data_IF_266807282720
#
_entry.id   IF_266807282720
#
_cell.length_a   1.000
_cell.length_b   1.000
_cell.length_c   1.000
_cell.angle_alpha   90.00
_cell.angle_beta   90.00
_cell.angle_gamma   90.00
#
_symmetry.space_group_name_H-M   'P 1'
#
loop_
_entity.id
_entity.type
_entity.pdbx_description
1 polymer ?
#
# COMPACT_ATOMS: atom_id res chain seq x y z
N UNK A 1 -10.53 -13.77 4.60
CA UNK A 1 -9.41 -14.11 3.58
C UNK A 1 -10.03 -15.37 2.44
N UNK A 2 -10.50 -15.36 1.30
CA UNK A 2 -10.79 -16.50 1.00
C UNK A 2 -9.63 -17.04 -0.27
N UNK A 3 -9.45 -17.94 -0.26
CA UNK A 3 -8.19 -18.57 -1.56
C UNK A 3 -9.06 -19.40 -2.46
N UNK A 4 -9.26 -19.10 -3.79
CA UNK A 4 -9.67 -20.12 -4.27
C UNK A 4 -8.77 -20.36 -5.95
N UNK A 5 -8.33 -22.05 -5.85
CA UNK A 5 -7.50 -22.40 -6.70
C UNK A 5 -8.36 -21.97 -8.21
N UNK A 6 -8.13 -21.41 -9.56
CA UNK A 6 -8.91 -21.08 -10.95
C UNK A 6 -8.13 -22.81 -11.56
N UNK A 7 -9.28 -23.12 -12.81
CA UNK A 7 -8.71 -24.02 -13.49
C UNK A 7 -7.43 -23.95 -14.11
N UNK A 8 -7.11 -22.46 -14.66
CA UNK A 8 -5.90 -22.50 -15.70
C UNK A 8 -4.60 -22.17 -14.53
N UNK A 9 -4.53 -22.26 -13.34
CA UNK A 9 -3.43 -22.58 -13.02
C UNK A 9 -3.17 -21.35 -11.36
N UNK A 10 -3.94 -20.27 -12.23
CA UNK A 10 -3.82 -19.13 -10.98
C UNK A 10 -4.56 -19.37 -9.68
N UNK A 11 -4.31 -18.55 -8.52
CA UNK A 11 -4.95 -18.35 -7.57
C UNK A 11 -5.76 -16.65 -7.59
N UNK A 12 -7.18 -16.88 -7.07
CA UNK A 12 -7.86 -16.07 -6.49
C UNK A 12 -8.45 -15.77 -4.90
N UNK A 13 -7.58 -14.31 -4.61
CA UNK A 13 -7.49 -14.03 -3.63
C UNK A 13 -8.47 -12.87 -3.02
N UNK A 14 -9.71 -13.47 -2.27
CA UNK A 14 -10.90 -12.59 -1.80
C UNK A 14 -10.30 -12.29 -0.48
N UNK A 15 -10.25 -10.69 -0.14
CA UNK A 15 -9.54 -10.12 1.22
C UNK A 15 -9.97 -8.75 1.49
N UNK A 16 -10.67 -8.89 2.74
CA UNK A 16 -11.05 -7.52 2.88
C UNK A 16 -10.43 -5.99 3.05
N UNK A 17 -10.40 -4.81 3.20
CA UNK A 17 -9.55 -3.98 2.70
C UNK A 17 -8.61 -3.89 4.04
N UNK A 18 -9.19 -4.21 5.36
CA UNK A 18 -7.89 -3.80 6.31
C UNK A 18 -7.32 -4.80 7.15
N UNK A 19 -7.84 -6.10 6.32
CA UNK A 19 -6.75 -7.18 6.78
C UNK A 19 -5.94 -7.18 4.80
N UNK A 20 -5.97 -6.72 4.13
CA UNK A 20 -5.28 -6.04 3.19
C UNK A 20 -4.74 -5.42 3.92
N UNK A 21 -4.22 -4.53 4.37
CA UNK A 21 -3.77 -3.31 4.68
C UNK A 21 -2.83 -3.95 5.68
N UNK A 22 -3.04 -4.90 6.67
CA UNK A 22 -2.11 -5.12 7.57
C UNK A 22 -1.36 -6.48 6.99
N UNK A 23 -1.63 -6.96 6.04
CA UNK A 23 -1.02 -8.30 5.21
C UNK A 23 0.27 -7.53 4.66
N UNK A 24 -0.15 -6.04 3.91
CA UNK A 24 1.13 -5.21 3.40
C UNK A 24 1.94 -5.15 4.06
N UNK A 25 1.70 -4.90 5.20
CA UNK A 25 2.53 -4.18 6.06
C UNK A 25 3.21 -4.78 6.77
N UNK A 26 2.47 -6.22 7.13
CA UNK A 26 3.63 -7.08 7.75
C UNK A 26 4.42 -7.57 6.98
N UNK A 27 4.22 -7.98 5.40
CA UNK A 27 5.15 -8.70 4.16
C UNK A 27 6.32 -7.30 4.29
N UNK A 28 6.27 -5.76 4.17
CA UNK A 28 7.01 -4.81 4.25
C UNK A 28 7.77 -4.72 5.57
N UNK A 29 7.46 -5.01 6.76
CA UNK A 29 7.53 -5.29 7.82
C UNK A 29 9.33 -6.12 7.90
N UNK A 30 8.95 -7.20 7.26
CA UNK A 30 9.85 -8.31 6.96
C UNK A 30 10.93 -8.27 5.07
N UNK A 31 10.49 -7.27 4.39
CA UNK A 31 10.86 -7.24 2.97
C UNK A 31 12.22 -7.76 2.86
N UNK A 32 13.28 -7.46 4.04
CA UNK A 32 14.81 -7.49 3.40
C UNK A 32 14.67 -9.79 3.52
N UNK A 33 13.85 -10.05 4.29
CA UNK A 33 13.81 -11.62 4.37
C UNK A 33 13.35 -12.23 2.86
N UNK A 34 12.25 -11.50 2.24
CA UNK A 34 11.36 -12.13 1.39
C UNK A 34 11.42 -12.34 -0.31
N UNK A 35 11.03 -13.22 -0.85
CA UNK A 35 11.26 -13.15 -2.91
C UNK A 35 10.30 -11.81 -2.97
N UNK A 36 11.24 -11.59 -4.17
CA UNK A 36 10.78 -10.24 -5.20
C UNK A 36 9.20 -11.07 -5.58
N UNK A 37 8.12 -12.32 -5.75
CA UNK A 37 6.97 -12.12 -5.49
C UNK A 37 6.62 -11.70 -4.46
N UNK A 38 7.08 -12.08 -3.22
CA UNK A 38 5.70 -11.43 -2.37
C UNK A 38 5.86 -9.77 -2.01
N UNK A 39 6.95 -9.52 -2.13
CA UNK A 39 7.17 -7.98 -1.98
C UNK A 39 6.12 -7.25 -3.48
N UNK A 40 6.16 -7.58 -4.69
CA UNK A 40 5.33 -7.80 -5.93
C UNK A 40 3.56 -7.91 -4.93
N UNK A 41 3.46 -8.90 -4.37
CA UNK A 41 2.17 -9.33 -3.85
C UNK A 41 1.83 -8.10 -3.18
N UNK A 42 2.65 -7.80 -2.09
CA UNK A 42 2.63 -6.56 -0.87
C UNK A 42 1.97 -5.14 -2.01
N UNK A 43 2.70 -4.97 -2.83
CA UNK A 43 3.22 -3.59 -3.67
C UNK A 43 1.34 -3.34 -4.29
N UNK A 44 1.01 -4.78 -4.99
CA UNK A 44 -0.58 -4.77 -5.23
C UNK A 44 -2.07 -4.35 -4.44
N UNK A 45 -1.45 -4.83 -2.84
CA UNK A 45 -2.29 -4.98 -1.95
C UNK A 45 -2.15 -3.71 -1.11
N UNK A 46 -1.30 -2.92 -1.35
CA UNK A 46 -1.26 -1.51 -0.75
C UNK A 46 -1.58 -0.20 -1.97
N UNK A 47 -1.36 -0.41 -3.12
CA UNK A 47 -1.99 0.12 -4.41
C UNK A 47 -3.85 0.16 -4.39
N UNK A 48 -4.32 -1.49 -3.56
CA UNK A 48 -5.79 -1.86 -3.36
C UNK A 48 -6.01 -1.23 -2.37
N UNK A 49 -5.25 -1.09 -1.70
CA UNK A 49 -5.92 -0.51 -0.08
C UNK A 49 -5.99 1.13 -0.34
N UNK A 50 -4.81 1.42 -1.27
CA UNK A 50 -4.97 3.29 -1.38
C UNK A 50 -6.43 3.74 -2.23
N UNK A 51 -6.34 2.69 -3.36
CA UNK A 51 -7.53 2.76 -4.34
C UNK A 51 -9.29 2.99 -3.44
N UNK A 52 -9.54 2.13 -2.25
CA UNK A 52 -10.52 2.00 -1.80
C UNK A 52 -10.53 3.17 -0.89
N UNK A 53 -9.58 3.47 -0.06
CA UNK A 53 -9.62 4.11 1.21
C UNK A 53 -9.76 5.34 0.95
N UNK A 54 -9.42 5.87 -1.03
CA UNK A 54 -9.72 7.30 -1.07
C UNK A 54 -8.76 8.24 -0.19
N UNK A 55 -7.91 7.65 0.51
CA UNK A 55 -7.12 8.73 1.24
C UNK A 55 -5.90 9.83 0.68
N UNK A 56 -6.39 9.95 -0.62
CA UNK A 56 -5.72 11.46 -1.15
C UNK A 56 -6.39 12.79 -0.23
N UNK A 57 -5.60 13.28 0.85
CA UNK A 57 -5.15 14.19 1.13
C UNK A 57 -4.53 14.91 0.83
N UNK A 58 -4.81 16.20 0.06
CA UNK A 58 -3.98 17.45 -0.51
C UNK A 58 -3.78 18.21 1.14
N UNK A 59 -2.32 18.12 1.25
CA UNK A 59 -1.78 18.96 2.60
C UNK A 59 -2.57 20.51 2.68
N UNK A 60 -3.28 20.37 3.22
CA UNK A 60 -3.69 22.02 4.25
C UNK A 60 -2.41 22.81 3.29
N UNK A 61 -2.80 23.75 2.43
CA UNK A 61 -1.89 24.64 2.00
C UNK A 61 -0.92 24.40 0.69
N UNK A 62 -1.35 23.15 -0.04
CA UNK A 62 -0.43 22.76 -1.17
C UNK A 62 -0.23 23.61 -1.80
N UNK A 63 -0.47 25.23 -2.20
CA UNK A 63 -0.25 26.15 -2.94
C UNK A 63 -0.46 27.51 -2.43
N UNK A 64 -0.25 27.21 -1.45
CA UNK A 64 -0.64 28.86 -0.61
C UNK A 64 0.95 29.62 -0.52
N UNK A 65 1.18 30.51 -1.12
CA UNK A 65 2.43 31.11 -0.91
C UNK A 65 2.70 31.78 0.21
N UNK A 66 1.38 32.14 1.40
CA UNK A 66 1.64 32.04 2.71
C UNK A 66 2.08 31.37 4.05
N UNK A 67 1.98 30.45 3.38
CA UNK A 67 2.03 29.12 4.68
C UNK A 67 3.72 29.31 4.75
N UNK A 68 4.29 29.03 6.29
CA UNK A 68 5.60 28.55 6.48
C UNK A 68 6.40 27.17 5.70
N UNK A 69 6.60 27.33 4.76
CA UNK A 69 7.54 26.03 4.25
C UNK A 69 8.05 25.54 5.32
N UNK A 70 7.89 24.68 5.43
CA UNK A 70 9.08 23.98 6.58
C UNK A 70 10.38 23.98 6.27
N UNK A 71 11.35 24.42 7.34
CA UNK A 71 12.41 23.91 7.21
C UNK A 71 13.06 23.15 5.89
N UNK A 72 13.41 23.04 4.80
CA UNK A 72 14.37 21.99 4.22
C UNK A 72 15.69 22.14 4.96
N UNK A 73 15.81 20.67 5.45
CA UNK A 73 17.35 20.58 6.41
C UNK A 73 18.32 20.84 4.94
N UNK A 74 18.88 22.30 5.00
CA UNK A 74 20.17 22.20 4.20
C UNK A 74 21.03 21.53 4.94
N UNK A 75 21.92 20.38 3.80
CA UNK A 75 23.09 19.41 4.60
C UNK A 75 24.40 20.60 5.13
#
# INVERSE_FOLDING_TARGET
MNVTRLDDGHFSIEIDILSAEKLYQAINKHAVDLTNGALEFASLLQEAYYDASHTFRQPPHAFDEHHPRHPVSED
#
